data_IF_155920548148
#
_entry.id   IF_155920548148
#
_cell.length_a   1.000
_cell.length_b   1.000
_cell.length_c   1.000
_cell.angle_alpha   90.00
_cell.angle_beta   90.00
_cell.angle_gamma   90.00
#
_symmetry.space_group_name_H-M   'P 1'
#
loop_
_entity.id
_entity.type
_entity.pdbx_description
1 polymer ?
#
# COMPACT_ATOMS: atom_id res chain seq x y z
N UNK A 1 23.32 -13.87 7.69
CA UNK A 1 23.16 -12.29 6.79
C UNK A 1 22.57 -13.09 5.75
N UNK A 2 20.96 -12.42 5.27
CA UNK A 2 20.93 -12.52 3.98
C UNK A 2 21.35 -11.47 3.01
N UNK A 3 21.60 -11.84 1.81
CA UNK A 3 21.84 -10.98 0.90
C UNK A 3 20.82 -10.18 0.64
N UNK A 4 21.28 -8.19 0.64
CA UNK A 4 20.38 -7.28 0.13
C UNK A 4 19.91 -7.72 -0.90
N UNK A 5 18.65 -7.96 -2.07
CA UNK A 5 18.34 -7.84 -3.04
C UNK A 5 17.43 -6.44 -3.62
N UNK A 6 18.15 -6.24 -4.73
CA UNK A 6 17.39 -4.67 -5.38
C UNK A 6 16.47 -5.61 -6.52
N UNK A 7 15.54 -5.43 -6.50
CA UNK A 7 14.77 -5.49 -7.68
C UNK A 7 14.41 -4.92 -9.12
N UNK A 8 14.44 -5.29 -10.09
CA UNK A 8 14.53 -4.25 -11.07
C UNK A 8 12.75 -3.67 -10.69
N UNK A 9 12.62 -2.55 -11.52
CA UNK A 9 11.54 -1.91 -11.69
C UNK A 9 10.38 -2.86 -12.39
N UNK A 10 8.96 -3.05 -11.54
CA UNK A 10 7.87 -4.02 -11.61
C UNK A 10 8.22 -5.57 -11.56
N UNK A 11 9.44 -5.44 -11.37
CA UNK A 11 9.89 -7.08 -11.19
C UNK A 11 10.30 -7.37 -9.69
N UNK A 12 9.40 -7.90 -8.96
CA UNK A 12 9.49 -8.28 -7.89
C UNK A 12 9.93 -9.78 -7.52
N UNK A 13 11.45 -10.20 -7.05
CA UNK A 13 11.24 -11.81 -6.73
C UNK A 13 10.86 -12.47 -5.46
N UNK A 14 9.96 -13.45 -5.26
CA UNK A 14 9.48 -13.47 -4.70
C UNK A 14 10.01 -14.89 -3.58
N UNK A 15 9.74 -14.84 -2.43
CA UNK A 15 10.72 -16.18 -1.67
C UNK A 15 9.44 -16.45 -0.94
N UNK A 16 9.67 -17.99 -0.25
CA UNK A 16 8.51 -18.05 0.85
C UNK A 16 9.18 -17.49 1.83
N UNK A 17 7.90 -17.07 3.10
CA UNK A 17 7.65 -16.99 3.84
C UNK A 17 8.49 -17.71 5.18
N UNK A 18 9.06 -18.82 5.20
CA UNK A 18 9.89 -19.29 6.37
C UNK A 18 11.82 -19.28 5.42
N UNK A 19 11.80 -18.89 4.11
CA UNK A 19 13.06 -18.32 3.71
C UNK A 19 13.65 -17.11 3.85
N UNK A 20 12.52 -16.33 4.55
CA UNK A 20 12.55 -15.24 4.93
C UNK A 20 12.58 -14.67 6.13
N UNK A 21 12.24 -16.01 7.14
CA UNK A 21 12.03 -16.03 8.47
C UNK A 21 11.17 -15.47 9.41
N UNK A 22 10.11 -15.66 8.48
CA UNK A 22 8.52 -15.61 8.95
C UNK A 22 8.04 -16.74 9.24
N UNK A 23 7.25 -16.93 10.33
CA UNK A 23 6.10 -17.53 10.38
C UNK A 23 5.02 -17.65 9.30
N UNK A 24 4.80 -18.43 8.64
CA UNK A 24 3.32 -18.55 7.64
C UNK A 24 2.51 -18.25 8.44
N UNK A 25 2.04 -19.09 9.26
CA UNK A 25 0.47 -18.55 9.88
C UNK A 25 0.36 -17.57 10.53
N UNK A 26 1.25 -16.69 10.97
CA UNK A 26 1.59 -15.77 11.33
C UNK A 26 1.52 -14.20 10.18
N UNK A 27 2.11 -14.59 9.33
CA UNK A 27 1.96 -13.47 8.01
C UNK A 27 0.86 -13.40 7.36
N UNK A 28 0.10 -14.59 7.63
CA UNK A 28 -1.11 -14.91 6.62
C UNK A 28 -2.01 -14.18 7.47
N UNK A 29 -2.06 -14.40 9.13
CA UNK A 29 -3.35 -13.95 10.01
C UNK A 29 -2.95 -12.27 9.80
N UNK A 30 -1.44 -12.00 10.04
CA UNK A 30 -1.57 -10.52 9.73
C UNK A 30 -1.81 -10.22 8.56
N UNK A 31 -2.01 -10.61 6.71
CA UNK A 31 -2.06 -10.05 5.81
C UNK A 31 -3.61 -9.94 5.69
N UNK A 32 -4.19 -11.25 6.50
CA UNK A 32 -5.86 -11.17 6.36
C UNK A 32 -6.49 -10.17 7.18
N UNK A 33 -5.89 -9.88 8.18
CA UNK A 33 -6.21 -8.29 9.32
C UNK A 33 -6.11 -7.26 8.58
N UNK A 34 -4.88 -7.17 7.76
CA UNK A 34 -4.69 -5.76 7.08
C UNK A 34 -5.53 -5.61 5.82
N UNK A 35 -6.12 -7.15 5.30
CA UNK A 35 -7.28 -7.03 4.06
C UNK A 35 -8.47 -6.59 4.55
N UNK A 36 -8.93 -7.23 5.99
CA UNK A 36 -10.25 -6.80 6.30
C UNK A 36 -10.43 -5.45 7.06
N UNK A 37 -9.09 -4.95 7.50
CA UNK A 37 -9.31 -4.02 8.35
C UNK A 37 -9.60 -2.42 7.59
N UNK A 38 -10.56 -2.77 6.64
CA UNK A 38 -10.52 -1.19 5.72
C UNK A 38 -10.99 0.16 6.43
N UNK A 39 -10.74 0.98 5.33
CA UNK A 39 -11.43 2.49 6.15
C UNK A 39 -12.54 2.28 5.85
N UNK A 40 -13.24 3.24 6.57
CA UNK A 40 -14.58 3.67 6.47
C UNK A 40 -14.56 4.91 6.17
N UNK A 41 -14.25 4.92 4.62
CA UNK A 41 -13.96 6.34 3.34
C UNK A 41 -14.68 5.13 2.37
N UNK A 42 -15.32 6.76 1.41
CA UNK A 42 -16.55 6.30 0.42
C UNK A 42 -15.03 5.69 -0.33
N UNK A 43 -15.85 4.51 -1.21
CA UNK A 43 -14.71 4.58 -2.79
C UNK A 43 -14.41 5.57 -3.93
N UNK A 44 -15.16 6.78 -4.08
CA UNK A 44 -15.13 8.17 -4.53
C UNK A 44 -14.17 9.09 -3.78
N UNK A 45 -12.85 9.06 -3.39
CA UNK A 45 -12.41 10.21 -2.75
C UNK A 45 -12.33 11.61 -3.05
N UNK A 46 -13.01 11.85 -4.13
CA UNK A 46 -12.66 12.75 -4.53
C UNK A 46 -13.70 13.99 -3.68
N UNK A 47 -15.13 13.52 -3.59
CA UNK A 47 -16.01 13.99 -2.13
C UNK A 47 -15.25 14.35 -1.00
N UNK A 48 -14.31 13.49 -0.26
CA UNK A 48 -13.63 14.17 0.89
C UNK A 48 -12.58 14.56 0.91
N UNK A 49 -11.70 14.66 -0.05
CA UNK A 49 -10.19 15.45 -0.47
C UNK A 49 -10.44 16.48 -0.07
N UNK A 50 -9.78 17.13 0.70
CA UNK A 50 -9.61 18.77 1.09
C UNK A 50 -11.08 18.87 1.73
N UNK A 51 -12.11 18.13 2.10
CA UNK A 51 -13.39 18.81 2.61
C UNK A 51 -13.51 19.47 3.92
N UNK A 52 -12.95 19.22 4.86
CA UNK A 52 -12.14 19.58 6.06
C UNK A 52 -10.66 20.32 6.51
N UNK A 53 -10.61 20.75 5.13
CA UNK A 53 -9.70 22.19 5.09
C UNK A 53 -10.15 23.26 5.39
N UNK A 54 -8.56 24.43 6.11
CA UNK A 54 -9.31 25.79 6.09
C UNK A 54 -9.54 26.05 4.57
N UNK A 55 -10.21 27.19 4.11
CA UNK A 55 -10.39 28.25 2.89
C UNK A 55 -9.02 28.47 2.81
N UNK A 56 -8.14 28.87 2.07
CA UNK A 56 -8.77 28.27 0.22
C UNK A 56 -8.35 27.17 -0.11
N UNK A 57 -7.81 26.39 0.68
CA UNK A 57 -7.39 25.34 0.61
C UNK A 57 -8.16 23.76 0.23
N UNK A 58 -9.92 24.23 0.60
CA UNK A 58 -10.46 22.98 0.79
C UNK A 58 -11.43 23.14 -0.34
N UNK A 59 -10.60 23.38 -1.90
CA UNK A 59 -10.77 22.64 -2.86
C UNK A 59 -9.90 21.98 -3.71
N UNK A 60 -10.80 20.65 -4.09
CA UNK A 60 -10.05 19.75 -4.69
C UNK A 60 -9.40 20.64 -6.26
N UNK A 61 -8.38 20.11 -6.37
CA UNK A 61 -7.58 20.58 -7.24
C UNK A 61 -6.99 19.39 -8.28
N UNK A 62 -6.97 19.26 -9.53
CA UNK A 62 -6.83 18.37 -10.49
C UNK A 62 -7.89 17.41 -10.45
N UNK A 63 -7.87 16.23 -11.33
CA UNK A 63 -8.56 14.69 -11.41
C UNK A 63 -8.48 14.11 -10.50
N UNK A 64 -9.48 13.06 -9.75
CA UNK A 64 -9.10 11.96 -8.96
C UNK A 64 -10.20 10.77 -9.60
N UNK A 65 -9.65 9.65 -9.19
CA UNK A 65 -10.63 8.45 -9.30
C UNK A 65 -10.76 8.00 -8.16
N UNK A 66 -12.07 6.59 -8.40
CA UNK A 66 -11.89 5.49 -6.90
C UNK A 66 -10.90 5.25 -6.39
N UNK A 67 -10.77 4.80 -5.06
CA UNK A 67 -9.88 3.72 -4.82
C UNK A 67 -10.23 2.61 -4.80
N UNK A 68 -9.06 1.78 -4.75
CA UNK A 68 -8.81 0.10 -4.21
C UNK A 68 -9.47 0.17 -3.45
N UNK A 69 -9.76 -1.52 -3.22
CA UNK A 69 -9.72 -1.78 -1.70
C UNK A 69 -7.92 -1.80 -1.03
N UNK A 70 -8.34 -2.29 0.50
CA UNK A 70 -7.56 -2.61 0.80
C UNK A 70 -6.28 -3.34 0.23
N UNK A 71 -5.14 -3.09 -0.17
CA UNK A 71 -3.79 -3.74 -0.56
C UNK A 71 -2.30 -3.75 -0.04
N UNK A 72 -1.89 -4.36 -0.25
CA UNK A 72 -0.25 -4.27 0.24
C UNK A 72 0.79 -5.35 -0.39
N UNK A 73 1.89 -4.88 0.39
CA UNK A 73 3.01 -5.95 -0.03
C UNK A 73 3.90 -6.02 1.14
N UNK A 74 4.44 -7.14 1.73
CA UNK A 74 5.41 -7.42 2.83
C UNK A 74 6.89 -7.86 2.05
N UNK A 75 7.56 -7.16 2.13
CA UNK A 75 8.92 -7.45 1.69
C UNK A 75 10.28 -6.90 3.03
N UNK A 76 10.77 -8.08 2.57
CA UNK A 76 12.42 -8.30 3.19
C UNK A 76 13.18 -8.69 2.43
N UNK A 77 14.38 -8.14 2.81
CA UNK A 77 15.82 -8.44 1.64
C UNK A 77 15.42 -8.28 0.98
N UNK A 78 14.89 -7.21 0.18
CA UNK A 78 14.36 -6.98 -1.36
C UNK A 78 13.67 -7.79 -2.17
N UNK A 79 13.13 -9.19 -1.15
CA UNK A 79 12.33 -10.10 -2.17
C UNK A 79 10.40 -9.93 -1.23
N UNK A 80 9.34 -10.73 -1.94
CA UNK A 80 8.18 -10.01 -1.63
C UNK A 80 7.77 -11.95 -0.89
N UNK A 81 7.61 -11.31 0.35
CA UNK A 81 7.27 -12.49 1.30
C UNK A 81 5.67 -12.92 1.07
N UNK A 82 4.49 -11.70 0.74
CA UNK A 82 3.35 -11.94 0.65
C UNK A 82 2.88 -10.80 -0.12
N UNK A 83 1.75 -10.35 -0.23
CA UNK A 83 0.53 -9.55 -1.09
C UNK A 83 -0.62 -10.12 -1.10
N UNK A 84 -1.53 -8.71 -0.97
CA UNK A 84 -2.93 -8.83 -0.77
C UNK A 84 -3.54 -7.53 -2.25
N UNK A 85 -4.42 -7.96 -2.58
CA UNK A 85 -5.70 -7.21 -2.78
C UNK A 85 -4.94 -6.46 -4.64
N UNK A 86 -4.78 -4.91 -5.04
CA UNK A 86 -4.21 -4.78 -6.14
C UNK A 86 -2.81 -4.29 -6.15
N UNK A 87 -1.86 -4.30 -5.25
CA UNK A 87 -0.71 -3.45 -5.36
C UNK A 87 -0.05 -2.94 -6.15
N UNK A 88 -0.69 -3.18 -7.89
CA UNK A 88 -0.03 -2.68 -8.69
C UNK A 88 -0.56 -1.76 -9.42
N UNK A 89 -1.95 -1.54 -8.52
CA UNK A 89 -2.85 -0.33 -9.21
C UNK A 89 -2.55 0.92 -8.30
N UNK A 90 -2.36 1.76 -9.32
CA UNK A 90 -1.75 3.45 -8.80
C UNK A 90 -2.98 3.71 -8.28
N UNK A 91 -3.21 4.26 -6.88
CA UNK A 91 -3.90 4.84 -5.81
C UNK A 91 -3.48 6.36 -5.55
N UNK A 92 -4.62 7.14 -4.91
CA UNK A 92 -4.17 8.25 -4.34
C UNK A 92 -3.51 7.67 -3.14
N UNK A 93 -2.08 7.88 -2.57
CA UNK A 93 -1.73 7.66 -1.32
C UNK A 93 -1.63 8.64 -0.51
N UNK A 94 -2.04 9.85 -0.42
CA UNK A 94 -1.88 11.36 0.40
C UNK A 94 -0.91 11.20 0.87
N UNK A 95 -0.45 11.19 2.05
CA UNK A 95 0.62 11.78 2.92
C UNK A 95 1.76 10.79 2.70
N UNK A 96 2.04 10.07 2.18
CA UNK A 96 2.94 8.73 1.48
C UNK A 96 3.78 9.74 0.51
N UNK A 97 3.27 10.95 -0.20
CA UNK A 97 3.57 11.57 -1.11
C UNK A 97 4.76 12.59 -0.53
N UNK A 98 4.54 12.80 0.41
CA UNK A 98 5.78 13.32 1.22
C UNK A 98 6.68 13.43 1.40
N UNK A 99 6.24 12.11 1.88
CA UNK A 99 7.94 10.93 1.90
C UNK A 99 8.79 10.72 0.42
N UNK A 100 7.94 11.09 -0.88
CA UNK A 100 9.22 11.37 -1.97
C UNK A 100 10.01 12.61 -2.51
N UNK A 101 9.40 13.29 -1.60
CA UNK A 101 9.32 14.63 -2.14
C UNK A 101 10.50 15.86 -1.06
N UNK A 102 10.50 14.99 -0.22
CA UNK A 102 12.09 15.27 0.70
C UNK A 102 12.61 14.93 0.84
#
# INVERSE_FOLDING_TARGET
MGTLVFPPPFAWDRAAPEALGFDPDDLARACNYAQTSEIDWPTDVGNIVCRDDPPPYNRLIGPTKPRGTASGLVVKDGLLAADWGTPERVDMTFSATKSYLW
#
